data_IF_915255780005
#
_entry.id   IF_915255780005
#
_cell.length_a   1.000
_cell.length_b   1.000
_cell.length_c   1.000
_cell.angle_alpha   90.00
_cell.angle_beta   90.00
_cell.angle_gamma   90.00
#
_symmetry.space_group_name_H-M   'P 1'
#
loop_
_entity.id
_entity.type
_entity.pdbx_description
1 polymer ?
#
# COMPACT_ATOMS: atom_id res chain seq x y z
N UNK A 1 -99.64 -19.11 -30.87
CA UNK A 1 -99.84 -17.73 -31.33
C UNK A 1 -99.04 -16.61 -30.04
N UNK A 2 -98.75 -15.88 -30.88
CA UNK A 2 -98.08 -14.64 -30.51
C UNK A 2 -97.22 -14.99 -28.53
N UNK A 3 -96.47 -14.03 -28.08
CA UNK A 3 -95.76 -12.73 -28.73
C UNK A 3 -94.19 -12.28 -28.03
N UNK A 4 -93.26 -11.93 -28.77
CA UNK A 4 -92.39 -10.76 -28.23
C UNK A 4 -91.34 -11.03 -27.31
N UNK A 5 -89.82 -11.29 -27.70
CA UNK A 5 -88.80 -10.89 -27.40
C UNK A 5 -88.82 -9.43 -27.02
N UNK A 6 -88.42 -8.94 -26.13
CA UNK A 6 -88.01 -7.30 -25.62
C UNK A 6 -86.48 -7.38 -24.95
N UNK A 7 -85.82 -6.82 -26.00
CA UNK A 7 -83.97 -6.53 -25.64
C UNK A 7 -84.48 -5.44 -24.94
N UNK A 8 -84.26 -4.99 -23.53
CA UNK A 8 -84.45 -3.83 -22.92
C UNK A 8 -83.13 -3.18 -23.11
N UNK A 9 -82.95 -1.84 -23.85
CA UNK A 9 -81.86 -1.18 -23.26
C UNK A 9 -81.69 -0.49 -22.04
N UNK A 10 -80.63 -0.76 -21.39
CA UNK A 10 -80.04 -0.28 -20.55
C UNK A 10 -79.75 1.01 -20.45
N UNK A 11 -80.18 2.46 -20.04
CA UNK A 11 -79.89 3.51 -19.94
C UNK A 11 -78.18 3.77 -19.60
N UNK A 12 -77.32 4.32 -20.53
CA UNK A 12 -76.42 5.02 -19.57
C UNK A 12 -76.18 6.10 -18.39
N UNK A 13 -75.77 5.73 -17.62
CA UNK A 13 -75.64 6.31 -16.49
C UNK A 13 -73.76 7.36 -16.97
N UNK A 14 -74.09 8.98 -16.83
CA UNK A 14 -73.02 9.46 -17.84
C UNK A 14 -71.88 9.65 -16.58
N UNK A 15 -70.37 8.91 -17.22
CA UNK A 15 -69.25 8.58 -16.43
C UNK A 15 -68.55 10.04 -15.70
N UNK A 16 -69.49 11.07 -16.09
CA UNK A 16 -69.02 12.28 -15.43
C UNK A 16 -69.32 12.27 -13.87
N UNK A 17 -70.69 11.88 -13.72
CA UNK A 17 -70.71 12.07 -12.05
C UNK A 17 -70.00 11.00 -11.23
N UNK A 18 -69.59 9.55 -11.73
CA UNK A 18 -68.54 8.99 -11.28
C UNK A 18 -67.36 9.86 -10.53
N UNK A 19 -66.54 10.16 -11.37
CA UNK A 19 -65.63 11.13 -11.18
C UNK A 19 -65.98 12.59 -10.17
N UNK A 20 -67.11 13.15 -10.62
CA UNK A 20 -66.97 14.25 -9.35
C UNK A 20 -67.04 13.47 -8.11
N UNK A 21 -68.15 12.68 -7.75
CA UNK A 21 -67.36 12.07 -6.20
C UNK A 21 -66.62 11.15 -5.36
N UNK A 22 -65.73 10.63 -6.58
CA UNK A 22 -63.99 10.28 -5.97
C UNK A 22 -63.18 11.29 -5.34
N UNK A 23 -63.48 12.33 -6.02
CA UNK A 23 -62.69 13.78 -6.20
C UNK A 23 -62.89 14.31 -4.82
N UNK A 24 -64.11 14.49 -4.66
CA UNK A 24 -65.40 14.95 -3.46
C UNK A 24 -64.38 13.95 -1.83
N UNK A 25 -64.39 12.78 -2.49
CA UNK A 25 -63.91 11.87 -1.36
C UNK A 25 -62.79 11.62 -0.90
N UNK A 26 -61.94 11.58 -1.92
CA UNK A 26 -60.19 12.02 -2.33
C UNK A 26 -60.23 13.49 -0.95
N UNK A 27 -60.52 14.80 -1.30
CA UNK A 27 -60.23 16.37 -0.20
C UNK A 27 -61.01 15.64 0.85
N UNK A 28 -61.90 15.15 1.42
CA UNK A 28 -62.21 15.08 2.49
C UNK A 28 -61.42 14.21 3.21
N UNK A 29 -60.71 13.12 3.13
CA UNK A 29 -59.31 12.77 3.50
C UNK A 29 -58.69 12.91 3.97
N UNK A 30 -58.61 14.32 3.15
CA UNK A 30 -56.87 15.35 3.52
C UNK A 30 -57.07 15.86 4.85
N UNK A 31 -58.45 16.18 5.38
CA UNK A 31 -58.93 16.80 6.36
C UNK A 31 -59.05 16.80 7.77
N UNK A 32 -58.53 15.42 7.82
CA UNK A 32 -58.56 14.58 9.19
C UNK A 32 -57.39 13.79 9.60
N UNK A 33 -56.32 14.07 8.87
CA UNK A 33 -54.75 13.47 9.88
C UNK A 33 -54.59 13.98 11.16
N UNK A 34 -54.42 12.53 11.79
CA UNK A 34 -54.06 13.11 13.04
C UNK A 34 -53.23 13.92 13.28
N UNK A 35 -53.59 14.64 14.40
CA UNK A 35 -52.33 15.76 14.95
C UNK A 35 -51.59 15.06 16.49
N UNK A 36 -50.82 14.22 15.64
CA UNK A 36 -49.98 13.73 16.43
C UNK A 36 -48.46 13.91 15.82
N UNK A 37 -48.03 14.67 16.92
CA UNK A 37 -46.50 15.90 16.39
C UNK A 37 -45.68 14.52 16.16
N UNK A 38 -45.50 15.02 14.21
CA UNK A 38 -44.24 14.57 13.53
C UNK A 38 -43.19 14.76 14.56
N UNK A 39 -42.40 14.52 15.30
CA UNK A 39 -40.99 14.74 15.79
C UNK A 39 -40.55 14.67 14.60
N UNK A 40 -40.02 15.66 14.11
CA UNK A 40 -38.97 16.62 12.65
C UNK A 40 -38.23 15.20 12.68
N UNK A 41 -38.40 14.02 11.90
CA UNK A 41 -37.36 12.44 11.55
C UNK A 41 -36.76 13.73 10.55
N UNK A 42 -35.60 14.20 11.38
CA UNK A 42 -34.23 14.56 11.04
C UNK A 42 -34.06 13.82 9.71
N UNK A 43 -33.70 14.43 8.45
CA UNK A 43 -33.59 13.65 7.56
C UNK A 43 -32.09 12.91 7.52
N UNK A 44 -32.61 11.79 7.71
CA UNK A 44 -31.23 10.99 7.96
C UNK A 44 -30.95 10.89 6.92
N UNK A 45 -29.28 11.46 6.62
CA UNK A 45 -28.59 11.40 5.33
C UNK A 45 -28.17 9.86 5.16
N UNK A 46 -28.36 9.11 3.70
CA UNK A 46 -27.34 7.74 3.43
C UNK A 46 -26.08 8.18 4.20
N UNK A 47 -25.81 6.78 4.88
CA UNK A 47 -24.43 6.73 5.21
C UNK A 47 -23.65 5.72 4.87
N UNK A 48 -22.83 6.17 4.92
CA UNK A 48 -21.06 5.69 4.09
C UNK A 48 -20.29 5.15 4.98
N UNK A 49 -20.43 3.83 5.33
CA UNK A 49 -19.55 3.31 6.32
C UNK A 49 -17.68 3.42 5.71
N UNK A 50 -16.56 3.94 6.22
CA UNK A 50 -15.47 4.14 6.19
C UNK A 50 -14.48 2.94 6.26
N UNK A 51 -13.87 1.76 5.90
CA UNK A 51 -13.45 1.34 7.28
C UNK A 51 -12.12 1.16 6.61
N UNK A 52 -10.76 1.26 7.30
CA UNK A 52 -9.81 1.61 6.98
C UNK A 52 -8.90 0.87 7.28
N UNK A 53 -7.65 -0.26 7.13
CA UNK A 53 -6.78 -0.77 8.21
C UNK A 53 -5.65 0.12 8.96
N UNK A 54 -5.56 1.19 8.61
CA UNK A 54 -4.10 2.48 9.14
C UNK A 54 -4.82 3.42 10.28
N UNK A 55 -4.10 4.71 10.06
CA UNK A 55 -4.39 5.47 10.84
C UNK A 55 -3.87 7.39 10.19
N UNK A 56 -5.41 7.80 10.74
CA UNK A 56 -4.95 9.44 10.14
C UNK A 56 -3.94 9.76 10.43
N UNK A 57 -2.65 9.50 11.16
CA UNK A 57 -1.63 9.64 11.32
C UNK A 57 -0.42 9.72 10.34
N UNK A 58 -0.98 8.80 9.84
CA UNK A 58 0.09 8.50 8.35
C UNK A 58 -0.44 9.21 7.29
N UNK A 59 0.64 10.01 6.77
CA UNK A 59 0.08 11.25 5.62
C UNK A 59 -0.97 10.60 4.43
N UNK A 60 -0.70 9.47 3.62
CA UNK A 60 -1.66 8.97 2.84
C UNK A 60 -2.44 8.62 3.36
N UNK A 61 -3.23 8.38 4.43
CA UNK A 61 -4.73 8.51 4.68
C UNK A 61 -5.53 9.80 4.62
N UNK A 62 -5.07 10.62 5.41
CA UNK A 62 -5.70 11.84 5.33
C UNK A 62 -5.94 12.63 3.51
N UNK A 63 -4.77 12.25 2.79
CA UNK A 63 -4.84 12.37 1.46
C UNK A 63 -5.68 11.66 0.68
N UNK A 64 -6.01 10.38 0.92
CA UNK A 64 -7.01 9.37 0.38
C UNK A 64 -8.66 9.88 0.78
N UNK A 65 -8.70 10.63 1.90
CA UNK A 65 -9.95 11.07 2.64
C UNK A 65 -10.25 12.26 1.59
N UNK A 66 -9.27 12.82 1.25
CA UNK A 66 -9.24 14.20 0.51
C UNK A 66 -10.32 13.95 -0.53
N UNK A 67 -9.52 12.89 -1.49
CA UNK A 67 -9.77 12.46 -2.21
C UNK A 67 -10.96 12.17 -2.66
N UNK A 68 -11.07 11.11 -1.99
CA UNK A 68 -12.70 10.52 -1.64
C UNK A 68 -13.93 11.69 -1.38
N UNK A 69 -13.93 12.37 -0.61
CA UNK A 69 -14.70 13.85 -0.64
C UNK A 69 -14.87 14.64 -1.70
N UNK A 70 -13.50 14.55 -2.17
CA UNK A 70 -13.57 15.34 -3.49
C UNK A 70 -14.28 14.82 -4.70
N UNK A 71 -13.87 13.60 -4.94
CA UNK A 71 -14.89 12.69 -6.25
C UNK A 71 -16.38 12.64 -5.50
N UNK A 72 -16.52 12.68 -4.62
CA UNK A 72 -18.07 12.54 -3.87
C UNK A 72 -18.60 13.72 -4.20
N UNK A 73 -18.16 15.08 -4.00
CA UNK A 73 -18.47 16.24 -4.11
C UNK A 73 -18.65 16.66 -5.33
N UNK A 74 -17.91 16.10 -6.39
CA UNK A 74 -18.09 16.36 -7.87
C UNK A 74 -19.69 15.28 -8.90
N UNK A 75 -19.72 14.46 -7.56
CA UNK A 75 -20.80 13.24 -7.72
C UNK A 75 -22.11 14.08 -7.09
N UNK A 76 -22.21 15.18 -6.38
CA UNK A 76 -23.25 15.63 -5.92
C UNK A 76 -23.35 15.64 -4.60
N UNK A 77 -22.56 14.94 -3.95
CA UNK A 77 -22.28 13.77 -2.33
C UNK A 77 -21.70 14.55 -1.70
N UNK A 78 -21.96 15.67 -0.85
CA UNK A 78 -21.45 16.39 0.28
C UNK A 78 -21.38 15.85 1.63
N UNK A 79 -20.69 15.68 2.45
CA UNK A 79 -20.86 15.15 4.00
C UNK A 79 -21.28 16.39 4.49
N UNK A 80 -21.95 15.94 5.34
CA UNK A 80 -23.22 16.96 6.69
C UNK A 80 -24.16 17.90 5.60
N UNK A 81 -24.45 17.25 4.55
CA UNK A 81 -25.32 17.85 3.81
C UNK A 81 -26.32 17.38 3.13
N UNK A 82 -26.10 16.07 2.57
CA UNK A 82 -26.86 14.87 1.82
C UNK A 82 -25.95 13.99 2.31
N UNK A 83 -25.24 13.57 2.82
CA UNK A 83 -24.39 12.43 2.79
C UNK A 83 -24.02 12.40 4.34
N UNK A 84 -23.63 11.12 5.48
CA UNK A 84 -22.67 11.23 6.42
C UNK A 84 -21.41 10.25 5.79
N UNK A 85 -20.69 10.34 6.70
CA UNK A 85 -19.44 9.54 6.27
C UNK A 85 -19.19 8.69 7.75
N UNK A 86 -19.34 7.39 8.01
CA UNK A 86 -18.66 6.80 9.21
C UNK A 86 -17.21 6.21 9.57
N UNK A 87 -16.27 7.13 10.09
CA UNK A 87 -15.18 6.83 9.75
C UNK A 87 -14.60 5.16 10.66
N UNK A 88 -14.04 4.30 10.27
CA UNK A 88 -13.60 3.32 11.53
C UNK A 88 -12.05 3.03 11.11
N UNK A 89 -11.47 3.73 11.37
CA UNK A 89 -9.55 3.02 11.66
C UNK A 89 -8.99 2.29 12.65
N UNK A 90 -8.51 1.30 11.89
CA UNK A 90 -7.47 0.33 12.73
C UNK A 90 -6.77 0.31 13.20
N UNK A 91 -5.82 2.07 13.38
CA UNK A 91 -4.80 2.42 13.94
C UNK A 91 -3.73 1.38 13.50
N UNK A 92 -3.20 1.06 12.19
CA UNK A 92 -2.46 -0.57 11.56
C UNK A 92 -2.98 -2.14 12.79
N UNK A 93 -3.92 -2.07 13.26
CA UNK A 93 -4.16 -3.39 14.15
C UNK A 93 -5.26 -3.97 13.51
N UNK A 94 -5.18 -4.96 12.43
CA UNK A 94 -6.07 -5.53 11.65
C UNK A 94 -7.23 -6.71 12.55
N UNK A 95 -6.50 -6.83 13.63
CA UNK A 95 -7.11 -7.72 14.79
C UNK A 95 -8.38 -6.59 14.69
N UNK A 96 -8.75 -5.40 15.06
CA UNK A 96 -9.90 -4.49 15.09
C UNK A 96 -10.95 -4.34 14.19
N UNK A 97 -10.54 -4.77 13.02
CA UNK A 97 -11.33 -4.60 11.44
C UNK A 97 -13.06 -5.51 11.78
N UNK A 98 -12.55 -6.76 12.42
CA UNK A 98 -13.96 -7.10 12.70
C UNK A 98 -15.13 -6.30 13.66
N UNK A 99 -14.72 -6.17 14.66
CA UNK A 99 -15.11 -5.27 15.61
C UNK A 99 -15.70 -3.93 14.86
N UNK A 100 -15.02 -3.39 13.97
CA UNK A 100 -15.47 -1.99 13.32
C UNK A 100 -16.21 -2.59 12.45
N UNK A 101 -16.11 -3.71 11.51
CA UNK A 101 -17.20 -4.02 10.47
C UNK A 101 -18.32 -3.87 11.08
N UNK A 102 -18.41 -4.66 11.86
CA UNK A 102 -19.55 -5.18 13.08
C UNK A 102 -20.31 -3.50 13.27
N UNK A 103 -19.70 -2.75 13.92
CA UNK A 103 -20.22 -1.75 14.86
C UNK A 103 -20.75 -1.01 13.01
N UNK A 104 -20.05 -0.55 11.76
CA UNK A 104 -21.07 -0.15 10.54
C UNK A 104 -21.73 -0.84 10.17
N UNK A 105 -22.29 -2.02 10.22
CA UNK A 105 -23.63 -3.09 10.51
C UNK A 105 -24.76 -2.85 11.13
N UNK A 106 -23.66 -2.52 12.44
CA UNK A 106 -25.25 -1.70 13.93
C UNK A 106 -25.39 -0.51 13.31
N UNK A 107 -24.80 0.07 13.19
CA UNK A 107 -24.76 1.68 12.28
C UNK A 107 -26.13 1.73 10.89
N UNK A 108 -26.07 0.63 10.38
CA UNK A 108 -27.13 0.54 9.09
C UNK A 108 -26.39 1.23 8.11
N UNK A 109 -25.45 1.37 7.95
CA UNK A 109 -24.90 2.34 6.87
C UNK A 109 -25.26 1.45 5.52
N UNK A 110 -25.67 2.65 4.47
CA UNK A 110 -25.97 2.12 3.18
C UNK A 110 -25.04 1.37 2.26
N UNK A 111 -23.55 1.85 2.24
CA UNK A 111 -22.50 1.25 1.66
C UNK A 111 -21.60 1.36 3.15
N UNK A 112 -20.12 -0.08 2.60
CA UNK A 112 -19.27 0.54 3.22
C UNK A 112 -18.10 0.65 2.11
N UNK A 113 -17.02 1.60 2.54
CA UNK A 113 -15.88 1.35 1.38
C UNK A 113 -15.14 1.41 2.26
N UNK A 114 -14.35 -0.16 1.96
CA UNK A 114 -13.43 -1.06 2.67
C UNK A 114 -12.04 -0.77 1.99
N UNK A 115 -11.44 -0.31 2.73
CA UNK A 115 -9.18 0.04 1.99
C UNK A 115 -8.45 -1.35 2.39
N UNK A 116 -8.38 -2.37 1.22
CA UNK A 116 -7.22 -3.29 1.48
C UNK A 116 -7.87 -4.24 1.85
N UNK A 117 -7.32 -5.42 1.39
CA UNK A 117 -7.64 -7.05 1.56
C UNK A 117 -8.21 -7.50 3.23
N UNK A 118 -7.73 -6.65 4.29
CA UNK A 118 -8.19 -7.34 5.59
C UNK A 118 -9.48 -6.32 5.97
N UNK A 119 -9.29 -5.19 5.21
CA UNK A 119 -10.85 -4.38 5.57
C UNK A 119 -12.13 -5.05 4.74
N UNK A 120 -11.60 -5.10 3.78
CA UNK A 120 -12.89 -6.04 2.93
C UNK A 120 -13.10 -7.45 3.44
N UNK A 121 -12.26 -8.27 3.88
CA UNK A 121 -12.21 -9.36 4.39
C UNK A 121 -13.50 -9.45 5.59
N UNK A 122 -13.23 -8.73 6.62
CA UNK A 122 -13.42 -7.98 7.63
C UNK A 122 -15.20 -7.44 7.14
N UNK A 123 -15.02 -6.71 5.94
CA UNK A 123 -16.54 -6.35 5.69
C UNK A 123 -17.54 -7.28 5.49
N UNK A 124 -16.89 -8.10 4.34
CA UNK A 124 -17.51 -9.83 4.11
C UNK A 124 -17.91 -10.61 4.87
N UNK A 125 -17.40 -10.53 5.86
CA UNK A 125 -17.86 -11.71 7.37
C UNK A 125 -18.63 -11.09 8.32
N UNK A 126 -19.20 -9.71 7.92
CA UNK A 126 -19.63 -8.83 8.75
C UNK A 126 -20.96 -8.72 8.04
N UNK A 127 -21.22 -8.67 7.04
CA UNK A 127 -22.86 -8.40 6.27
C UNK A 127 -22.27 -8.78 4.87
N UNK A 128 -23.50 -9.95 4.20
CA UNK A 128 -23.82 -9.91 3.18
C UNK A 128 -24.46 -9.33 2.40
N UNK A 129 -25.02 -8.64 3.17
CA UNK A 129 -26.55 -7.40 2.43
C UNK A 129 -25.85 -5.75 1.81
N UNK A 130 -25.51 -5.30 2.52
CA UNK A 130 -25.18 -4.14 2.20
C UNK A 130 -24.04 -4.18 1.41
N UNK A 131 -23.55 -3.56 0.28
CA UNK A 131 -22.91 -3.37 -0.46
C UNK A 131 -21.78 -2.76 0.17
N UNK A 132 -20.77 -3.53 -0.56
CA UNK A 132 -19.01 -3.08 -0.22
C UNK A 132 -18.45 -3.04 -1.10
N UNK A 133 -17.59 -1.60 -1.15
CA UNK A 133 -16.42 -0.93 -2.37
C UNK A 133 -15.53 -1.39 -1.58
N UNK A 134 -15.10 -2.06 -2.41
CA UNK A 134 -13.40 -2.38 -2.42
C UNK A 134 -12.39 -1.26 -2.82
N UNK A 135 -11.27 -1.15 -2.10
CA UNK A 135 -10.46 0.34 -2.56
C UNK A 135 -9.08 -0.47 -2.49
N UNK A 136 -7.95 -0.66 -3.59
CA UNK A 136 -6.89 -0.74 -3.48
C UNK A 136 -6.67 -2.28 -2.81
N UNK A 137 -7.20 -3.41 -3.76
CA UNK A 137 -6.80 -4.85 -3.83
C UNK A 137 -5.91 -5.38 -4.90
N UNK A 138 -5.12 -6.28 -4.06
CA UNK A 138 -4.54 -6.47 -5.66
C UNK A 138 -4.47 -7.32 -6.55
N UNK A 139 -5.73 -8.77 -5.55
CA UNK A 139 -6.06 -9.41 -6.90
C UNK A 139 -7.71 -10.04 -5.71
N UNK A 140 -8.88 -9.54 -6.25
CA UNK A 140 -9.89 -9.95 -5.62
C UNK A 140 -10.19 -11.01 -5.99
N UNK A 141 -9.88 -11.70 -7.23
CA UNK A 141 -10.98 -12.73 -7.46
C UNK A 141 -10.07 -13.97 -6.89
N UNK A 142 -8.82 -14.29 -6.88
CA UNK A 142 -7.86 -15.28 -6.35
C UNK A 142 -8.16 -15.35 -4.65
N UNK A 143 -8.71 -13.80 -4.10
CA UNK A 143 -8.97 -13.56 -3.04
C UNK A 143 -10.12 -14.17 -2.25
N UNK A 144 -11.22 -14.32 -3.78
CA UNK A 144 -12.53 -15.01 -3.45
C UNK A 144 -13.18 -13.84 -2.99
N UNK A 145 -13.10 -12.54 -2.87
CA UNK A 145 -14.35 -11.21 -3.19
C UNK A 145 -14.89 -11.32 -3.88
N UNK A 146 -14.57 -11.88 -5.17
CA UNK A 146 -15.18 -11.37 -6.24
C UNK A 146 -15.57 -12.60 -7.30
N UNK A 147 -16.45 -13.01 -8.23
CA UNK A 147 -16.52 -14.62 -8.72
C UNK A 147 -15.42 -14.23 -9.99
N UNK A 148 -15.85 -12.64 -10.28
CA UNK A 148 -14.97 -12.20 -11.18
C UNK A 148 -15.23 -10.81 -11.82
N UNK A 149 -13.80 -9.82 -12.16
CA UNK A 149 -13.64 -8.80 -12.31
C UNK A 149 -15.02 -8.15 -13.07
N UNK A 150 -15.49 -8.52 -14.20
CA UNK A 150 -16.63 -8.39 -14.89
C UNK A 150 -17.77 -8.20 -14.14
N UNK A 151 -18.23 -9.47 -13.41
CA UNK A 151 -19.20 -9.63 -12.62
C UNK A 151 -19.10 -10.36 -11.55
N UNK A 152 -19.25 -9.32 -10.14
CA UNK A 152 -18.77 -9.82 -9.06
C UNK A 152 -19.53 -10.92 -8.27
N UNK A 153 -20.78 -10.95 -8.82
CA UNK A 153 -21.68 -12.20 -8.19
C UNK A 153 -21.84 -12.07 -6.57
N UNK A 154 -21.77 -10.97 -6.32
CA UNK A 154 -22.32 -10.64 -4.68
C UNK A 154 -22.50 -9.47 -4.43
N UNK A 155 -22.04 -8.67 -3.39
CA UNK A 155 -22.54 -7.36 -2.81
C UNK A 155 -21.03 -6.89 -2.42
N UNK A 156 -20.19 -7.48 -3.28
CA UNK A 156 -18.89 -6.80 -3.26
C UNK A 156 -18.57 -5.88 -4.93
N UNK A 157 -17.99 -4.85 -5.30
CA UNK A 157 -17.44 -4.68 -6.10
C UNK A 157 -16.27 -3.55 -5.88
N UNK A 158 -15.80 -2.69 -6.49
CA UNK A 158 -14.64 -1.81 -6.57
C UNK A 158 -13.52 -2.02 -7.69
N UNK A 159 -12.49 -1.11 -6.66
CA UNK A 159 -11.25 -1.19 -7.13
C UNK A 159 -10.45 -1.95 -7.11
N UNK A 160 -9.52 -2.36 -7.88
CA UNK A 160 -8.78 -3.20 -7.58
C UNK A 160 -7.60 -2.66 -8.40
N UNK A 161 -6.08 -2.56 -7.97
CA UNK A 161 -4.94 -2.21 -8.59
C UNK A 161 -3.99 -3.47 -9.31
N UNK A 162 -4.53 -4.40 -9.44
CA UNK A 162 -4.29 -5.50 -10.01
C UNK A 162 -2.10 -5.31 -10.08
N UNK A 163 -1.98 -5.52 -8.54
CA UNK A 163 -0.25 -5.71 -8.30
C UNK A 163 0.35 -6.83 -8.68
N UNK A 164 -0.41 -8.07 -8.65
CA UNK A 164 0.84 -9.37 -8.83
C UNK A 164 2.27 -9.36 -9.22
N UNK A 165 2.29 -8.36 -10.68
CA UNK A 165 3.90 -8.27 -11.11
C UNK A 165 4.23 -7.40 -10.89
N UNK A 166 4.06 -6.52 -9.81
CA UNK A 166 4.51 -5.63 -9.38
C UNK A 166 6.06 -5.48 -8.83
N UNK A 167 5.52 -6.93 -7.90
CA UNK A 167 6.78 -7.43 -7.22
C UNK A 167 7.83 -7.95 -7.82
N UNK A 168 7.33 -8.68 -9.11
CA UNK A 168 8.39 -9.18 -10.36
C UNK A 168 9.04 -8.13 -11.21
N UNK A 169 7.99 -6.84 -11.10
CA UNK A 169 9.32 -5.97 -11.74
C UNK A 169 10.11 -5.34 -10.97
N UNK A 170 9.52 -5.17 -9.48
CA UNK A 170 10.75 -4.77 -8.99
C UNK A 170 11.90 -5.52 -8.41
N UNK A 171 11.61 -7.03 -8.93
CA UNK A 171 12.99 -7.70 -8.81
C UNK A 171 13.33 -7.53 -9.94
N UNK A 172 13.07 -7.71 -11.51
CA UNK A 172 13.68 -7.08 -12.66
C UNK A 172 14.77 -5.88 -12.89
N UNK A 173 13.89 -4.54 -12.01
CA UNK A 173 14.58 -3.59 -11.74
C UNK A 173 15.58 -3.15 -10.81
N UNK A 174 15.41 -4.61 -9.60
CA UNK A 174 16.74 -4.46 -8.88
C UNK A 174 17.98 -4.99 -9.55
N UNK A 175 17.25 -6.09 -10.47
CA UNK A 175 19.05 -6.44 -11.34
C UNK A 175 19.31 -5.78 -11.64
N UNK A 176 18.16 -4.68 -12.52
CA UNK A 176 19.54 -3.76 -13.67
C UNK A 176 20.12 -3.15 -13.03
N UNK A 177 20.06 -2.01 -11.46
CA UNK A 177 20.30 -1.44 -10.62
C UNK A 177 21.44 -2.29 -10.17
N UNK A 178 21.76 -3.52 -9.67
CA UNK A 178 22.45 -4.09 -8.95
C UNK A 178 22.73 -5.51 -9.61
N UNK A 179 23.84 -5.38 -10.41
CA UNK A 179 24.14 -6.17 -11.26
C UNK A 179 24.44 -7.25 -10.40
N UNK A 180 24.50 -8.87 -10.83
CA UNK A 180 24.72 -10.16 -9.93
C UNK A 180 24.39 -10.07 -8.60
N UNK A 181 23.29 -9.31 -8.57
CA UNK A 181 22.20 -9.85 -7.54
C UNK A 181 21.74 -11.27 -7.30
N UNK A 182 22.07 -11.89 -5.76
CA UNK A 182 22.13 -13.57 -6.14
C UNK A 182 20.95 -13.64 -4.90
N UNK A 183 21.03 -12.72 -3.67
CA UNK A 183 19.89 -12.29 -2.86
C UNK A 183 19.08 -11.73 -2.63
N UNK A 184 17.96 -11.55 -2.58
CA UNK A 184 16.75 -10.76 -2.11
C UNK A 184 16.00 -11.06 -0.63
N UNK A 185 15.98 -10.20 0.18
CA UNK A 185 15.31 -10.01 1.08
C UNK A 185 13.94 -9.97 0.92
N UNK A 186 12.28 -10.72 1.41
CA UNK A 186 11.62 -10.40 0.66
C UNK A 186 10.44 -10.19 1.97
N UNK A 187 10.74 -8.74 2.89
CA UNK A 187 9.34 -8.43 3.84
C UNK A 187 7.61 -8.51 3.81
N UNK A 188 7.56 -8.94 4.32
CA UNK A 188 5.85 -9.43 4.17
C UNK A 188 5.29 -9.13 5.29
N UNK A 189 4.03 -9.07 5.24
CA UNK A 189 2.99 -9.03 6.68
C UNK A 189 2.14 -10.52 6.43
N UNK A 190 1.95 -11.71 7.20
CA UNK A 190 1.91 -12.39 7.29
C UNK A 190 -0.41 -12.50 7.62
N UNK A 191 -0.54 -11.06 8.74
CA UNK A 191 -1.50 -11.16 8.73
C UNK A 191 -2.58 -10.04 7.71
N UNK A 192 -1.67 -9.68 6.62
CA UNK A 192 -2.67 -9.22 5.16
C UNK A 192 -3.20 -10.68 4.64
N UNK A 193 -4.41 -11.42 4.30
CA UNK A 193 -4.41 -12.18 3.17
C UNK A 193 -3.99 -12.32 2.06
N UNK A 194 -4.03 -10.71 1.37
CA UNK A 194 -3.50 -10.65 0.32
C UNK A 194 -1.84 -10.38 0.23
N UNK A 195 -1.72 -10.68 1.19
CA UNK A 195 0.02 -10.99 0.65
C UNK A 195 0.67 -12.24 0.24
N UNK A 196 -0.08 -12.93 0.97
CA UNK A 196 0.19 -14.65 0.41
C UNK A 196 0.43 -15.00 -0.96
N UNK A 197 0.15 -14.18 -1.92
CA UNK A 197 0.17 -14.55 -3.18
C UNK A 197 0.87 -13.70 -3.75
N UNK A 198 1.14 -12.11 -3.47
CA UNK A 198 2.19 -11.37 -3.59
C UNK A 198 3.14 -12.13 -3.49
N UNK A 199 3.73 -12.74 -2.30
CA UNK A 199 4.65 -14.06 -1.80
C UNK A 199 5.29 -14.71 -2.80
N UNK A 200 3.80 -15.50 -3.84
CA UNK A 200 3.92 -16.52 -4.53
C UNK A 200 4.85 -16.05 -5.68
N UNK A 201 4.00 -14.56 -6.63
CA UNK A 201 4.06 -13.99 -7.46
C UNK A 201 5.98 -13.98 -7.37
N UNK A 202 6.41 -13.46 -6.09
CA UNK A 202 7.93 -12.65 -5.85
C UNK A 202 8.50 -14.16 -6.41
N UNK A 203 8.30 -15.24 -5.66
CA UNK A 203 9.00 -16.69 -5.71
C UNK A 203 9.53 -17.39 -6.96
N UNK A 204 7.87 -16.81 -8.16
CA UNK A 204 7.83 -17.48 -9.23
C UNK A 204 8.79 -16.52 -10.24
N UNK A 205 8.37 -15.16 -10.25
CA UNK A 205 9.79 -14.18 -10.60
C UNK A 205 11.11 -13.99 -10.32
N UNK A 206 11.57 -14.56 -8.78
CA UNK A 206 12.53 -14.53 -8.97
C UNK A 206 13.51 -15.88 -8.94
N UNK A 207 12.66 -17.22 -8.76
CA UNK A 207 13.41 -18.33 -9.84
C UNK A 207 13.44 -17.88 -11.16
N UNK A 208 12.81 -17.30 -12.00
CA UNK A 208 13.23 -17.12 -13.73
C UNK A 208 14.17 -16.08 -13.58
N UNK A 209 14.41 -15.10 -12.82
CA UNK A 209 15.58 -14.22 -12.71
C UNK A 209 17.13 -14.92 -12.36
N UNK A 210 16.71 -16.61 -11.39
CA UNK A 210 17.81 -16.93 -10.53
C UNK A 210 18.38 -16.24 -9.36
N UNK A 211 17.28 -15.76 -9.12
CA UNK A 211 17.37 -14.99 -7.75
C UNK A 211 16.69 -15.90 -6.40
N UNK A 212 17.91 -16.01 -5.42
CA UNK A 212 17.06 -16.33 -3.98
C UNK A 212 16.53 -16.07 -3.45
N UNK A 213 14.83 -15.51 -3.21
CA UNK A 213 14.37 -14.58 -2.46
C UNK A 213 13.90 -15.44 -0.88
N UNK A 214 14.29 -14.49 0.17
CA UNK A 214 14.48 -14.90 1.50
C UNK A 214 13.13 -14.48 2.28
N UNK A 215 12.20 -15.11 2.29
CA UNK A 215 10.92 -13.96 2.87
C UNK A 215 10.72 -14.37 4.42
N UNK A 216 10.71 -12.42 4.87
CA UNK A 216 10.73 -12.45 5.94
C UNK A 216 9.36 -11.89 6.44
N UNK A 217 8.51 -12.78 7.99
CA UNK A 217 7.71 -12.10 8.26
C UNK A 217 7.54 -10.74 9.20
N UNK A 218 7.14 -10.05 9.08
CA UNK A 218 6.32 -8.79 10.35
C UNK A 218 5.16 -8.53 10.11
N UNK A 219 4.30 -8.71 11.33
CA UNK A 219 3.31 -8.14 11.85
C UNK A 219 3.23 -6.17 12.36
N UNK A 220 4.57 -6.54 13.10
CA UNK A 220 4.16 -5.21 14.09
C UNK A 220 5.96 -4.73 13.74
N UNK A 221 6.25 -3.66 14.62
CA UNK A 221 7.69 -2.95 14.94
C UNK A 221 8.34 -3.61 15.31
N UNK A 222 8.33 -4.78 16.25
CA UNK A 222 9.39 -5.87 16.82
C UNK A 222 9.54 -6.30 16.15
N UNK A 223 8.49 -7.31 15.46
CA UNK A 223 9.05 -8.40 14.16
C UNK A 223 9.41 -7.63 13.21
N UNK A 224 9.91 -6.31 12.81
CA UNK A 224 10.18 -6.22 11.65
C UNK A 224 11.81 -6.06 12.23
N UNK A 225 12.17 -5.39 13.24
CA UNK A 225 13.71 -5.37 14.35
C UNK A 225 14.12 -7.24 13.68
N UNK A 226 13.34 -7.97 14.49
CA UNK A 226 14.18 -9.48 14.69
C UNK A 226 14.30 -9.80 13.24
N UNK A 227 13.11 -9.33 12.36
CA UNK A 227 13.23 -10.12 10.94
C UNK A 227 14.56 -9.43 10.22
N UNK A 228 15.03 -7.89 10.30
CA UNK A 228 16.24 -7.32 10.19
C UNK A 228 17.48 -7.93 10.77
N UNK A 229 17.49 -8.18 12.34
CA UNK A 229 18.16 -8.98 12.79
C UNK A 229 18.46 -10.54 12.39
N UNK A 230 17.50 -11.21 12.14
CA UNK A 230 18.27 -12.23 11.10
C UNK A 230 18.50 -12.50 10.58
N UNK A 231 18.56 -11.46 9.08
CA UNK A 231 18.69 -11.35 7.90
C UNK A 231 20.09 -10.61 7.57
N UNK A 232 21.07 -10.21 8.78
CA UNK A 232 22.17 -10.23 8.32
C UNK A 232 23.37 -11.72 8.91
N UNK A 233 22.61 -12.66 9.76
CA UNK A 233 22.97 -14.11 9.15
C UNK A 233 23.44 -14.87 7.52
N UNK A 234 22.21 -14.21 6.80
CA UNK A 234 21.76 -14.99 5.65
C UNK A 234 22.14 -13.97 4.40
N UNK A 235 22.91 -12.82 4.77
CA UNK A 235 23.81 -12.13 3.77
C UNK A 235 22.58 -11.31 2.62
N UNK A 236 21.43 -11.45 2.77
CA UNK A 236 20.57 -10.53 1.43
C UNK A 236 21.40 -9.73 1.30
N UNK A 237 21.54 -9.17 -0.26
CA UNK A 237 22.28 -8.04 -1.02
C UNK A 237 21.04 -7.21 -0.76
N UNK A 238 19.86 -7.05 -1.30
CA UNK A 238 18.31 -5.84 -0.92
C UNK A 238 17.49 -6.47 -0.44
N UNK A 239 16.52 -5.61 0.02
CA UNK A 239 15.00 -5.75 0.62
C UNK A 239 14.32 -5.37 -0.04
N UNK A 240 13.25 -5.98 -0.22
CA UNK A 240 11.41 -5.66 -0.91
C UNK A 240 11.00 -6.09 -0.05
N UNK A 241 10.21 -4.90 0.02
CA UNK A 241 9.00 -4.82 1.20
C UNK A 241 7.57 -5.02 0.00
N UNK A 242 6.69 -5.76 0.54
CA UNK A 242 5.44 -5.76 -0.07
C UNK A 242 4.53 -4.48 0.37
N UNK A 243 3.87 -4.13 -0.38
CA UNK A 243 3.06 -3.46 -0.53
C UNK A 243 1.56 -3.91 0.83
N UNK A 244 1.96 -3.00 2.28
CA UNK A 244 1.12 -3.58 3.63
C UNK A 244 1.06 -1.93 4.11
N UNK A 245 -0.08 -1.72 4.54
CA UNK A 245 -0.23 -0.77 5.53
C UNK A 245 0.48 -0.54 6.74
N UNK A 246 0.96 -1.74 7.45
CA UNK A 246 1.47 -1.96 8.78
C UNK A 246 2.81 -1.35 8.46
N UNK A 247 3.52 -2.19 7.84
CA UNK A 247 5.01 -2.12 6.99
C UNK A 247 5.24 -0.65 6.12
N UNK A 248 3.92 -0.33 5.58
CA UNK A 248 4.40 1.16 4.98
C UNK A 248 4.37 2.23 6.41
N UNK A 249 3.66 2.41 7.10
CA UNK A 249 3.33 3.15 8.56
C UNK A 249 5.13 3.08 9.30
N UNK A 250 5.23 1.88 8.80
CA UNK A 250 7.28 1.99 9.89
C UNK A 250 8.48 1.87 8.50
N UNK A 251 8.19 2.50 7.48
CA UNK A 251 9.01 2.65 6.05
C UNK A 251 10.31 3.39 6.77
N UNK A 252 10.55 4.28 7.27
CA UNK A 252 11.52 4.99 7.74
C UNK A 252 12.09 3.70 8.27
N UNK A 253 11.90 3.05 9.51
CA UNK A 253 12.71 1.85 11.07
C UNK A 253 12.87 0.99 9.10
N UNK A 254 12.03 0.77 8.63
CA UNK A 254 13.01 -0.40 7.87
C UNK A 254 13.73 0.29 6.85
N UNK A 255 13.49 1.46 5.94
CA UNK A 255 14.73 2.49 5.46
C UNK A 255 16.21 2.01 6.41
N UNK A 256 15.81 2.11 7.26
CA UNK A 256 17.26 2.71 8.49
C UNK A 256 17.63 1.67 8.95
N UNK A 257 17.17 0.38 8.74
CA UNK A 257 17.59 -0.71 8.73
C UNK A 257 18.03 -1.46 7.68
N UNK A 258 17.75 -1.47 6.42
CA UNK A 258 17.90 -1.52 5.16
C UNK A 258 19.69 -1.15 5.03
N UNK A 259 19.74 0.09 5.46
CA UNK A 259 21.24 1.01 4.91
C UNK A 259 21.99 0.27 6.04
N UNK A 260 21.73 0.18 7.39
CA UNK A 260 22.28 -0.60 8.53
C UNK A 260 23.20 -1.61 8.03
N UNK A 261 22.26 -2.66 7.74
CA UNK A 261 22.44 -3.77 6.65
C UNK A 261 23.53 -4.06 5.32
N UNK A 262 23.34 -2.26 4.72
CA UNK A 262 24.03 -2.76 3.76
C UNK A 262 25.41 -2.02 4.05
N UNK A 263 25.84 -0.57 5.12
CA UNK A 263 26.86 -0.50 5.38
C UNK A 263 27.71 -1.27 6.01
N UNK A 264 27.42 -2.40 6.39
CA UNK A 264 27.90 -3.47 7.48
C UNK A 264 28.00 -4.36 6.47
N UNK A 265 27.79 -4.55 4.82
CA UNK A 265 28.55 -5.34 3.88
C UNK A 265 29.08 -4.59 3.49
N UNK A 266 28.98 -3.14 3.19
CA UNK A 266 30.13 -2.44 2.23
C UNK A 266 31.34 -1.85 2.47
N UNK A 267 31.28 -1.86 4.37
CA UNK A 267 32.58 -1.84 4.99
C UNK A 267 33.88 -3.36 4.68
N UNK A 268 33.06 -4.43 4.45
CA UNK A 268 33.56 -5.80 3.88
C UNK A 268 34.15 -5.90 2.26
N UNK A 269 32.84 -4.99 1.73
CA UNK A 269 33.68 -4.53 0.17
C UNK A 269 34.47 -3.94 -0.17
N UNK A 270 34.93 -3.06 0.82
CA UNK A 270 36.10 -1.82 0.88
C UNK A 270 37.26 -2.92 1.37
N UNK A 271 37.27 -4.26 1.79
CA UNK A 271 38.58 -4.90 2.17
C UNK A 271 38.90 -5.80 1.02
N UNK A 272 37.88 -5.89 -0.12
CA UNK A 272 38.52 -6.69 -1.47
C UNK A 272 38.80 -6.17 -2.39
N UNK A 273 39.07 -4.75 -2.49
CA UNK A 273 39.58 -4.03 -3.19
C UNK A 273 41.00 -3.23 -2.80
N UNK A 274 41.44 -3.74 -1.61
CA UNK A 274 42.98 -3.69 -1.07
C UNK A 274 44.26 -3.77 -2.24
N UNK A 275 43.86 -4.67 -3.39
CA UNK A 275 45.26 -4.52 -3.68
C UNK A 275 45.15 -3.55 -5.00
N UNK A 276 44.00 -3.09 -5.51
CA UNK A 276 43.72 -2.06 -6.18
C UNK A 276 43.76 -0.39 -5.74
N UNK A 277 43.76 -0.42 -4.65
CA UNK A 277 43.85 1.40 -4.24
C UNK A 277 45.36 1.30 -3.84
N UNK A 278 46.15 0.09 -3.15
CA UNK A 278 47.63 0.62 -3.24
C UNK A 278 48.47 0.88 -4.12
N UNK A 279 48.46 0.61 -5.31
CA UNK A 279 48.63 1.13 -6.87
C UNK A 279 48.54 2.67 -7.74
N UNK A 280 47.39 2.90 -7.01
CA UNK A 280 46.62 4.28 -7.18
C UNK A 280 47.48 5.60 -6.20
N UNK A 281 47.59 4.85 -5.34
CA UNK A 281 48.23 5.90 -4.23
C UNK A 281 49.45 5.57 -3.81
N UNK A 282 50.52 5.87 -4.88
CA UNK A 282 51.39 6.09 -4.34
C UNK A 282 51.77 7.62 -4.04
N UNK A 283 51.96 7.16 -2.29
CA UNK A 283 52.32 8.40 -1.37
C UNK A 283 52.65 10.11 -1.89
N UNK A 284 51.71 10.85 -1.13
CA UNK A 284 52.54 12.09 -0.13
C UNK A 284 51.43 12.89 0.61
N UNK A 285 51.46 11.71 1.78
CA UNK A 285 51.69 13.03 2.81
C UNK A 285 50.73 13.94 3.57
N UNK A 286 50.04 13.27 4.60
CA UNK A 286 50.32 13.62 6.15
C UNK A 286 50.75 14.78 6.27
N UNK A 287 49.24 15.68 6.68
CA UNK A 287 49.53 16.83 7.99
C UNK A 287 48.41 17.17 8.51
N UNK A 288 47.63 16.71 9.52
CA UNK A 288 46.82 17.40 11.15
C UNK A 288 46.75 16.04 11.75
N UNK A 289 48.05 15.66 12.86
CA UNK A 289 47.04 15.85 14.06
C UNK A 289 48.38 15.46 14.93
N UNK A 290 48.49 16.61 15.81
CA UNK A 290 49.54 16.75 16.63
C UNK A 290 50.12 15.64 17.79
N UNK A 291 51.18 15.36 17.87
CA UNK A 291 52.09 14.70 18.86
C UNK A 291 53.40 14.47 18.46
N UNK A 292 54.41 15.36 19.22
CA UNK A 292 55.29 14.79 19.41
C UNK A 292 56.05 13.51 18.96
N UNK A 293 57.22 13.31 18.42
CA UNK A 293 58.46 12.17 18.46
C UNK A 293 59.44 11.73 19.47
N UNK A 294 59.90 10.96 19.75
CA UNK A 294 60.94 10.48 20.50
C UNK A 294 61.59 10.38 18.96
N UNK A 295 63.24 10.55 19.31
CA UNK A 295 64.43 10.51 18.43
C UNK A 295 64.79 9.19 18.30
N UNK A 296 65.41 9.38 16.94
CA UNK A 296 66.54 8.20 16.89
C UNK A 296 67.56 8.95 15.61
N UNK A 297 69.20 9.33 15.99
CA UNK A 297 69.76 9.43 15.36
C UNK A 297 70.73 8.86 13.74
N UNK A 298 70.81 10.23 13.43
CA UNK A 298 71.75 9.97 11.86
C UNK A 298 73.14 10.41 11.92
N UNK A 299 74.00 9.49 12.16
CA UNK A 299 75.58 9.47 11.82
C UNK A 299 75.85 10.37 10.66
N UNK A 300 76.09 11.26 10.17
CA UNK A 300 76.95 11.70 8.71
C UNK A 300 78.17 11.26 8.86
N UNK A 301 78.85 10.96 7.57
CA UNK A 301 80.12 11.02 7.09
C UNK A 301 80.02 10.86 5.22
N UNK A 302 80.53 12.51 4.97
CA UNK A 302 80.94 11.73 3.62
C UNK A 302 82.21 11.81 3.47
N UNK A 303 83.06 11.51 2.26
CA UNK A 303 84.18 12.25 1.99
C UNK A 303 84.38 12.79 0.46
N UNK A 304 84.93 14.54 -0.10
CA UNK A 304 85.69 14.41 -0.16
C UNK A 304 86.68 14.09 -1.61
N UNK A 305 86.39 15.12 -2.26
CA UNK A 305 87.32 15.18 -3.74
C UNK A 305 88.73 15.37 -3.29
N UNK A 306 89.73 14.90 -4.34
CA UNK A 306 90.40 16.18 -5.24
C UNK A 306 90.82 16.16 -6.23
N UNK A 307 91.19 16.68 -7.29
CA UNK A 307 92.03 17.07 -8.63
C UNK A 307 92.30 16.07 -9.49
N UNK A 308 93.18 15.97 -10.70
CA UNK A 308 92.99 17.09 -11.33
C UNK A 308 93.68 16.17 -13.25
N UNK A 309 93.40 17.22 -14.56
CA UNK A 309 94.32 16.82 -15.66
C UNK A 309 93.82 15.86 -16.33
N UNK A 310 94.26 15.73 -17.72
CA UNK A 310 94.75 16.17 -18.86
C UNK A 310 93.34 15.80 -19.96
N UNK A 311 93.26 16.70 -20.83
CA UNK A 311 93.33 16.60 -22.14
C UNK A 311 93.02 15.46 -23.32
N UNK A 312 92.03 15.54 -24.26
CA UNK A 312 92.19 15.52 -25.78
C UNK A 312 93.02 14.44 -26.30
N UNK A 313 92.49 14.29 -27.70
CA UNK A 313 92.86 13.76 -28.90
C UNK A 313 92.88 11.85 -29.43
N UNK A 314 91.69 11.30 -30.07
CA UNK A 314 92.12 11.40 -31.46
C UNK A 314 92.70 9.44 -31.60
N UNK A 315 92.48 9.01 -32.56
CA UNK A 315 92.88 7.31 -33.67
C UNK A 315 92.36 6.27 -32.75
N UNK A 316 91.66 5.34 -33.58
CA UNK A 316 91.57 5.08 -35.02
C UNK A 316 92.52 3.49 -34.86
N UNK A 317 91.69 2.41 -35.36
CA UNK A 317 92.63 0.64 -35.65
C UNK A 317 92.94 0.45 -34.68
N UNK A 318 92.03 -1.04 -34.24
CA UNK A 318 92.18 -2.06 -35.07
C UNK A 318 90.94 -2.85 -35.09
#
# INVERSE_FOLDING_TARGET
>A
MRRRRFWRRGRSMRATTFIALLIVLLAAAVLVGPLAGGAQQAASFPRIGFLAPGSLSEPRFPRYVQAFRQGLRELGYVEDQNIAIEFRWAEGKYDRLPGLATELVRLKVNVIVAGGAPAVQAAKRATATIPIVMAIVADPVAMGFVASLARPGGNIAGLSLMLPDLVGKQLELLEEVVPKISRVALLWNPANPGNALQVRHAQDAARALGIQLQPMEARDPSEIDNAFAATTTERAGAVIVIADTVLLEHRTRIADHAVRVASRQCSRWVSSWRPAVFWLTGQASLTAFGGRPPTWTRSSRAPGRPTSRLSSRRRSSW
#
